data_IF_000625806039
#
_entry.id   IF_000625806039
#
_cell.length_a   1.000
_cell.length_b   1.000
_cell.length_c   1.000
_cell.angle_alpha   90.00
_cell.angle_beta   90.00
_cell.angle_gamma   90.00
#
_symmetry.space_group_name_H-M   'P 1'
#
loop_
_entity.id
_entity.type
_entity.pdbx_description
1 polymer ?
#
# COMPACT_ATOMS: atom_id res chain seq x y z
N UNK A 1 -3.65 -3.93 -18.02
CA UNK A 1 -4.28 -3.23 -17.26
C UNK A 1 -4.04 -3.72 -15.80
N UNK A 2 -4.45 -2.32 -14.59
CA UNK A 2 -4.32 -3.05 -13.52
C UNK A 2 -5.11 -2.55 -12.27
N UNK A 3 -5.20 -3.31 -11.20
CA UNK A 3 -6.94 -3.01 -10.20
C UNK A 3 -5.82 -1.76 -9.35
N UNK A 4 -6.28 -0.83 -9.30
CA UNK A 4 -6.15 -0.13 -8.51
C UNK A 4 -6.85 -0.19 -7.13
N UNK A 5 -5.80 -0.74 -6.21
CA UNK A 5 -6.30 -0.67 -4.86
C UNK A 5 -6.04 0.34 -3.65
N UNK A 6 -5.76 1.30 -4.03
CA UNK A 6 -4.98 2.69 -3.08
C UNK A 6 -4.63 3.75 -3.45
N UNK A 7 -4.22 4.52 -3.09
CA UNK A 7 -3.34 6.45 -3.38
C UNK A 7 -3.09 6.30 -2.27
N UNK A 8 -1.58 6.74 -2.16
CA UNK A 8 -0.76 7.40 -1.04
C UNK A 8 -0.03 8.26 -1.86
N UNK A 9 0.41 9.46 -0.70
CA UNK A 9 1.54 10.03 -0.50
C UNK A 9 2.95 9.57 -1.17
N UNK A 10 3.80 10.38 -1.67
CA UNK A 10 5.34 9.87 -2.15
C UNK A 10 5.73 9.41 -0.26
N UNK A 11 5.33 9.96 0.32
CA UNK A 11 6.00 10.30 2.12
C UNK A 11 5.38 8.66 2.77
N UNK A 12 4.59 9.07 2.72
CA UNK A 12 3.40 7.18 3.01
C UNK A 12 4.42 6.27 2.32
N UNK A 13 4.64 6.03 1.45
CA UNK A 13 4.92 4.78 0.10
C UNK A 13 6.40 5.12 0.54
N UNK A 14 7.55 5.95 0.54
CA UNK A 14 8.26 5.88 1.22
C UNK A 14 8.71 5.37 2.23
N UNK A 15 8.07 5.79 2.99
CA UNK A 15 8.34 4.99 4.61
C UNK A 15 7.58 3.78 5.07
N UNK A 16 6.87 3.33 3.86
CA UNK A 16 5.87 2.03 4.20
C UNK A 16 6.92 0.94 4.25
N UNK A 17 7.59 0.79 5.57
CA UNK A 17 8.75 -0.45 5.61
C UNK A 17 8.24 -1.60 4.82
N UNK A 18 6.50 -1.91 5.12
CA UNK A 18 6.21 -3.42 4.58
C UNK A 18 6.37 -3.93 3.61
N UNK A 19 6.11 -2.85 2.20
CA UNK A 19 6.98 -2.74 1.38
C UNK A 19 7.96 -3.17 0.41
N UNK A 20 8.53 -3.79 -0.48
CA UNK A 20 9.99 -4.14 -1.25
C UNK A 20 10.44 -2.62 -1.34
N UNK A 21 11.48 -2.63 -0.96
CA UNK A 21 12.38 -1.45 -1.15
C UNK A 21 12.16 -0.93 -2.94
N UNK A 22 12.21 -2.15 -3.39
CA UNK A 22 12.26 -1.48 -4.98
C UNK A 22 11.01 -0.55 -5.49
N UNK A 23 9.98 -1.00 -5.03
CA UNK A 23 8.62 -0.34 -4.79
C UNK A 23 8.29 1.01 -4.04
N UNK A 24 9.00 1.32 -3.21
CA UNK A 24 9.07 2.23 -2.39
C UNK A 24 9.88 3.55 -3.48
N UNK A 25 11.19 2.84 -4.13
CA UNK A 25 11.94 4.07 -4.65
C UNK A 25 11.30 4.19 -6.25
N UNK A 26 10.31 3.96 -6.59
CA UNK A 26 9.31 4.50 -7.69
C UNK A 26 8.31 5.14 -7.21
N UNK A 27 8.31 5.66 -6.07
CA UNK A 27 7.71 7.21 -5.32
C UNK A 27 8.27 8.46 -5.29
N UNK A 28 8.15 8.64 -7.52
CA UNK A 28 8.41 9.57 -8.11
C UNK A 28 7.44 10.84 -8.09
N UNK A 29 6.36 10.58 -7.79
CA UNK A 29 5.23 11.71 -7.77
C UNK A 29 4.60 11.79 -6.38
N UNK A 30 4.14 13.31 -6.41
CA UNK A 30 3.56 13.44 -5.37
C UNK A 30 2.23 12.73 -4.80
N UNK A 31 1.58 11.65 -5.82
CA UNK A 31 0.56 10.94 -5.41
C UNK A 31 1.14 9.42 -6.35
N UNK A 32 0.88 8.62 -5.47
CA UNK A 32 1.41 7.10 -6.01
C UNK A 32 0.63 6.36 -6.03
N UNK A 33 -0.11 5.84 -7.09
CA UNK A 33 -1.21 4.98 -7.54
C UNK A 33 -0.76 3.12 -7.09
N UNK A 34 -1.37 2.65 -6.35
CA UNK A 34 -1.05 1.53 -5.46
C UNK A 34 -2.16 0.23 -6.47
N UNK A 35 -1.24 -0.33 -7.63
CA UNK A 35 -2.03 -1.31 -8.48
C UNK A 35 -1.44 -2.60 -8.66
N UNK A 36 -2.16 -3.33 -8.31
CA UNK A 36 -1.88 -5.02 -8.25
C UNK A 36 -2.51 -5.94 -9.72
N UNK A 37 -2.86 -7.20 -9.59
CA UNK A 37 -3.17 -7.78 -10.95
C UNK A 37 -2.82 -7.67 -12.09
N UNK A 38 -1.49 -7.22 -12.58
CA UNK A 38 -1.15 -6.75 -13.22
C UNK A 38 -2.21 -7.72 -14.57
N UNK A 39 -2.44 -7.43 -15.70
CA UNK A 39 -2.62 -7.70 -16.92
C UNK A 39 -2.68 -7.10 -18.00
N UNK A 40 -2.32 -8.09 -19.15
CA UNK A 40 -1.99 -7.17 -20.62
C UNK A 40 -2.90 -7.75 -21.40
N UNK A 41 -2.98 -6.56 -22.69
CA UNK A 41 -4.07 -6.86 -23.89
C UNK A 41 -3.20 -8.03 -24.19
N UNK A 42 -3.52 -9.29 -24.81
CA UNK A 42 -2.97 -10.24 -26.03
C UNK A 42 -2.88 -9.61 -27.07
N UNK A 43 -3.69 -8.63 -27.65
CA UNK A 43 -3.79 -8.55 -28.76
C UNK A 43 -4.01 -5.94 -28.42
N UNK A 44 -2.90 -5.79 -28.93
CA UNK A 44 -3.31 -4.29 -28.73
C UNK A 44 -4.22 -3.57 -29.92
N UNK A 45 -4.51 -2.23 -29.23
CA UNK A 45 -5.52 -1.30 -30.04
C UNK A 45 -4.81 -0.29 -30.73
N UNK A 46 -4.77 0.26 -31.19
CA UNK A 46 -3.80 1.31 -31.84
C UNK A 46 -4.94 2.85 -31.28
N UNK A 47 -5.03 3.68 -30.24
CA UNK A 47 -5.55 4.47 -30.18
C UNK A 47 -5.07 5.35 -29.29
N UNK A 48 -5.07 7.23 -28.93
CA UNK A 48 -4.73 8.00 -29.15
C UNK A 48 -4.45 8.26 -27.02
N UNK A 49 -3.79 8.45 -26.71
CA UNK A 49 -3.38 8.61 -25.08
C UNK A 49 -4.19 9.74 -24.73
N UNK A 50 -4.91 10.39 -23.88
CA UNK A 50 -4.98 11.28 -22.99
C UNK A 50 -4.18 11.75 -21.70
N UNK A 51 -4.15 13.07 -21.45
CA UNK A 51 -3.48 13.33 -19.94
C UNK A 51 -4.93 13.55 -18.68
N UNK A 52 -4.40 12.93 -17.77
CA UNK A 52 -5.63 12.51 -16.74
C UNK A 52 -6.20 11.11 -17.08
N UNK A 53 -7.14 10.77 -16.23
CA UNK A 53 -8.14 9.89 -16.42
C UNK A 53 -9.55 10.04 -17.25
N UNK A 54 -9.84 9.43 -18.07
CA UNK A 54 -10.69 9.40 -19.36
C UNK A 54 -11.36 7.80 -19.53
N UNK A 55 -12.69 7.68 -19.75
CA UNK A 55 -13.15 6.97 -20.38
C UNK A 55 -12.82 6.26 -21.61
N UNK A 56 -12.94 5.30 -21.77
CA UNK A 56 -12.21 4.20 -22.63
C UNK A 56 -13.95 4.61 -24.01
N UNK A 57 -14.04 4.40 -25.05
CA UNK A 57 -14.75 3.54 -25.97
C UNK A 57 -15.75 2.93 -25.85
N UNK A 58 -16.72 2.23 -25.68
CA UNK A 58 -17.06 1.41 -25.92
C UNK A 58 -16.89 -0.07 -26.19
N UNK A 59 -16.74 0.30 -27.28
CA UNK A 59 -16.18 -0.85 -28.20
C UNK A 59 -14.63 -1.20 -27.81
N UNK A 60 -13.63 -0.11 -27.22
CA UNK A 60 -12.49 -0.42 -27.22
C UNK A 60 -12.68 -1.23 -25.56
N UNK A 61 -13.28 -0.70 -24.50
CA UNK A 61 -13.60 -1.42 -23.68
C UNK A 61 -13.53 -3.07 -23.92
N UNK A 62 -14.91 -2.90 -24.05
CA UNK A 62 -15.64 -4.37 -24.57
C UNK A 62 -15.04 -5.72 -24.94
N UNK A 63 -13.76 -5.43 -25.85
CA UNK A 63 -13.09 -5.71 -26.65
C UNK A 63 -11.55 -6.10 -25.76
N UNK A 64 -11.18 -5.04 -24.79
CA UNK A 64 -9.92 -5.27 -23.72
C UNK A 64 -10.76 -6.20 -22.45
N UNK A 65 -11.84 -6.08 -22.21
CA UNK A 65 -12.02 -7.33 -21.19
C UNK A 65 -12.22 -8.49 -21.63
N UNK A 66 -12.34 -8.89 -23.09
CA UNK A 66 -12.15 -10.03 -23.15
C UNK A 66 -10.61 -10.43 -23.80
N UNK A 67 -10.13 -9.76 -23.87
CA UNK A 67 -8.62 -9.82 -24.15
C UNK A 67 -7.78 -9.68 -23.31
N UNK A 68 -8.02 -9.21 -22.15
CA UNK A 68 -7.13 -9.18 -20.48
C UNK A 68 -6.61 -10.43 -20.27
N UNK A 69 -5.27 -10.73 -20.58
CA UNK A 69 -4.70 -12.35 -19.31
C UNK A 69 -3.53 -11.76 -18.70
N UNK A 70 -3.62 -12.22 -17.49
CA UNK A 70 -2.56 -11.95 -16.33
C UNK A 70 -1.44 -12.12 -16.80
N UNK A 71 -0.07 -11.53 -16.34
CA UNK A 71 1.28 -11.27 -16.49
C UNK A 71 2.00 -12.26 -15.42
N UNK A 72 2.69 -13.10 -15.67
CA UNK A 72 3.43 -13.84 -14.88
C UNK A 72 4.68 -12.72 -14.41
N UNK A 73 4.71 -11.93 -13.27
CA UNK A 73 5.49 -11.42 -12.95
C UNK A 73 6.32 -11.70 -12.08
N UNK A 74 7.47 -11.67 -12.16
CA UNK A 74 8.37 -12.19 -11.35
C UNK A 74 8.02 -12.28 -9.49
N UNK A 75 8.20 -11.06 -9.00
CA UNK A 75 8.07 -10.45 -7.97
C UNK A 75 6.27 -9.77 -7.75
N UNK A 76 5.41 -10.25 -8.09
CA UNK A 76 3.79 -10.20 -7.80
C UNK A 76 3.94 -9.10 -6.24
N UNK A 77 3.80 -8.02 -6.45
CA UNK A 77 3.57 -7.09 -5.06
C UNK A 77 2.05 -7.13 -4.51
N UNK A 78 1.61 -7.04 -3.17
CA UNK A 78 0.92 -6.99 -2.98
C UNK A 78 1.13 -5.66 -1.60
N UNK A 79 -0.05 -4.82 -1.45
CA UNK A 79 -0.08 -3.78 -1.05
C UNK A 79 -0.75 -4.09 0.32
N UNK A 80 -0.10 -4.60 1.78
CA UNK A 80 -1.47 -4.47 3.09
C UNK A 80 -1.87 -3.40 3.48
N UNK A 81 -2.70 -3.26 2.21
CA UNK A 81 -3.81 -2.13 3.22
C UNK A 81 -4.77 -2.10 4.15
N UNK A 82 -5.05 -1.09 5.26
CA UNK A 82 -5.51 -1.35 6.25
C UNK A 82 -7.14 -2.04 5.79
N UNK A 83 -7.70 -2.62 6.58
CA UNK A 83 -9.35 -3.06 6.57
C UNK A 83 -9.87 -2.48 6.65
N UNK A 84 -10.91 -1.96 5.93
CA UNK A 84 -11.50 -0.57 6.30
C UNK A 84 -12.75 -0.57 7.22
N UNK A 85 -12.89 -1.63 7.59
CA UNK A 85 -13.89 -2.58 8.59
C UNK A 85 -13.33 -2.97 9.46
N UNK A 86 -12.26 -2.60 10.13
CA UNK A 86 -11.24 -2.77 11.39
C UNK A 86 -10.86 -1.17 11.94
N UNK A 87 -11.71 -0.82 12.90
CA UNK A 87 -10.80 0.35 13.42
C UNK A 87 -9.63 0.61 14.35
N UNK A 88 -8.80 -0.51 14.27
CA UNK A 88 -7.67 -0.62 14.83
C UNK A 88 -6.39 -0.90 13.43
N UNK A 89 -6.88 -0.99 12.48
CA UNK A 89 -6.14 -1.25 11.29
C UNK A 89 -5.09 0.08 10.99
N UNK A 90 -3.96 -0.19 11.04
CA UNK A 90 -3.12 1.28 10.93
C UNK A 90 -3.19 1.91 9.60
N UNK A 91 -3.06 2.58 9.37
CA UNK A 91 -2.71 3.75 7.54
C UNK A 91 -1.20 3.31 7.58
N UNK A 92 -1.28 3.08 5.64
CA UNK A 92 0.02 2.56 5.13
C UNK A 92 0.69 3.81 5.24
N UNK A 93 2.25 3.74 5.76
CA UNK A 93 2.99 4.91 5.82
C UNK A 93 3.06 5.38 7.55
N UNK A 94 1.98 5.03 8.41
CA UNK A 94 1.72 5.91 9.60
C UNK A 94 2.54 5.08 10.33
N UNK A 95 3.07 3.76 10.20
CA UNK A 95 4.22 3.20 11.46
C UNK A 95 5.34 3.49 11.48
N UNK A 96 5.19 5.10 11.77
CA UNK A 96 6.42 5.62 12.00
C UNK A 96 6.66 5.84 13.45
N UNK A 97 7.98 4.77 14.03
CA UNK A 97 8.63 5.64 15.18
C UNK A 97 8.49 5.13 16.49
N UNK A 98 7.24 3.83 17.03
CA UNK A 98 7.18 3.49 18.08
C UNK A 98 8.16 2.23 18.83
N UNK A 99 8.70 1.52 17.77
CA UNK A 99 8.93 0.20 18.04
C UNK A 99 10.76 0.10 17.44
N UNK A 100 11.53 1.46 16.78
CA UNK A 100 13.09 1.32 16.89
C UNK A 100 13.77 2.15 17.91
N UNK A 101 12.71 2.77 18.56
CA UNK A 101 13.54 3.30 20.03
C UNK A 101 13.06 2.54 21.29
N UNK A 102 12.52 1.85 21.15
CA UNK A 102 12.71 0.46 21.88
C UNK A 102 13.85 -0.09 21.98
N UNK A 103 15.19 0.49 21.67
CA UNK A 103 16.32 -0.20 22.33
C UNK A 103 16.23 -0.62 23.66
N UNK A 104 16.50 -1.77 23.33
CA UNK A 104 16.70 -2.45 25.51
C UNK A 104 17.72 -2.00 25.77
N UNK A 105 17.87 -0.51 26.01
CA UNK A 105 18.64 0.38 27.35
C UNK A 105 17.94 -0.14 28.45
N UNK A 106 18.56 -1.58 29.19
CA UNK A 106 18.91 -1.73 30.31
C UNK A 106 18.00 -0.63 31.18
N UNK A 107 16.59 -0.38 31.61
CA UNK A 107 16.36 0.54 32.57
C UNK A 107 16.00 0.04 33.99
N UNK A 108 17.32 -0.11 34.91
CA UNK A 108 17.19 0.08 36.44
C UNK A 108 15.68 -0.54 37.18
N UNK A 109 16.02 -1.38 38.21
CA UNK A 109 15.52 -1.53 39.01
C UNK A 109 14.88 -0.05 39.88
N UNK A 110 13.85 0.74 39.83
CA UNK A 110 13.34 1.57 40.41
C UNK A 110 11.89 1.90 40.62
N UNK A 111 10.92 1.77 41.33
CA UNK A 111 10.86 1.51 42.98
C UNK A 111 9.11 1.65 42.90
N UNK A 112 8.96 0.83 43.92
CA UNK A 112 7.60 0.80 44.59
C UNK A 112 6.02 1.27 43.62
N UNK A 113 5.43 -0.29 43.37
CA UNK A 113 4.13 -0.51 43.44
C UNK A 113 3.93 -1.01 44.57
N UNK A 114 3.27 0.32 45.69
CA UNK A 114 2.59 0.03 46.77
C UNK A 114 1.53 0.43 46.95
N UNK A 115 0.42 0.48 46.58
CA UNK A 115 -0.78 0.92 47.39
C UNK A 115 -1.99 -0.23 48.09
N UNK A 116 -1.63 -0.38 49.17
CA UNK A 116 -2.38 -1.23 49.62
C UNK A 116 -4.07 -0.60 49.64
N UNK A 117 -4.78 -2.03 49.57
CA UNK A 117 -6.01 -2.21 49.90
C UNK A 117 -6.19 -2.84 51.09
N UNK A 118 -6.80 -1.83 52.10
CA UNK A 118 -7.37 -2.18 53.78
C UNK A 118 -8.11 -1.16 53.74
N UNK A 119 -9.55 -2.19 53.74
CA UNK A 119 -10.76 -2.27 54.63
C UNK A 119 -11.50 -0.51 55.06
N UNK A 120 -12.69 -1.19 54.37
CA UNK A 120 -13.97 -0.75 55.36
C UNK A 120 -15.44 -1.78 54.77
#
# INVERSE_FOLDING_TARGET
CVEVVGCLTRDELSCWEMVPEGVRLEALTDYCWLCERPQKLLIPFEMRGYQGVYNLERKIYEAAVRGLAPVDSPLPVKFPLPDPSDPFSLKPGRVSALTLNLKATEVDQSSSIGLAIAGA
#
